data_IF_970375349881
#
_entry.id   IF_970375349881
#
_cell.length_a   1.000
_cell.length_b   1.000
_cell.length_c   1.000
_cell.angle_alpha   90.00
_cell.angle_beta   90.00
_cell.angle_gamma   90.00
#
_symmetry.space_group_name_H-M   'P 1'
#
loop_
_entity.id
_entity.type
_entity.pdbx_description
1 polymer ?
#
# COMPACT_ATOMS: atom_id res chain seq x y z
N UNK A 1 -5.04 6.12 -13.11
CA UNK A 1 -4.63 6.93 -11.58
C UNK A 1 -4.43 8.32 -12.57
N UNK A 2 -5.39 9.35 -11.39
CA UNK A 2 -5.22 10.67 -11.38
C UNK A 2 -4.53 11.40 -10.77
N UNK A 3 -4.04 11.14 -9.75
CA UNK A 3 -3.22 11.73 -8.50
C UNK A 3 -2.06 11.69 -8.28
N UNK A 4 -1.03 12.54 -9.20
CA UNK A 4 0.47 12.05 -9.28
C UNK A 4 1.25 12.96 -8.07
N UNK A 5 1.06 13.40 -6.88
CA UNK A 5 1.32 14.22 -5.75
C UNK A 5 2.33 13.56 -5.06
N UNK A 6 2.13 11.79 -5.39
CA UNK A 6 2.90 11.12 -4.53
C UNK A 6 3.86 10.14 -5.05
N UNK A 7 3.95 10.81 -6.61
CA UNK A 7 4.54 9.45 -7.62
C UNK A 7 6.20 10.01 -7.51
N UNK A 8 7.01 9.00 -7.67
CA UNK A 8 8.48 8.84 -7.62
C UNK A 8 9.06 7.80 -7.95
N UNK A 9 10.10 8.07 -9.12
CA UNK A 9 10.81 7.21 -9.04
C UNK A 9 11.66 6.10 -8.28
N UNK A 10 11.32 5.43 -8.30
CA UNK A 10 10.89 4.56 -7.19
C UNK A 10 10.90 2.31 -7.71
N UNK A 11 11.46 1.33 -6.90
CA UNK A 11 10.94 0.30 -7.22
C UNK A 11 9.67 0.32 -7.99
N UNK A 12 9.30 -0.68 -8.68
CA UNK A 12 7.50 -0.95 -9.30
C UNK A 12 7.46 -2.13 -8.06
N UNK A 13 8.22 -2.54 -7.52
CA UNK A 13 8.00 -3.20 -5.62
C UNK A 13 7.00 -2.55 -4.78
N UNK A 14 7.68 -1.37 -4.63
CA UNK A 14 7.19 -0.29 -3.75
C UNK A 14 5.99 -0.14 -3.74
N UNK A 15 5.37 -0.01 -5.37
CA UNK A 15 4.08 0.79 -6.00
C UNK A 15 3.53 -0.76 -5.81
N UNK A 16 3.67 -2.02 -6.16
CA UNK A 16 2.66 -2.72 -5.67
C UNK A 16 2.46 -3.36 -4.51
N UNK A 17 3.56 -3.21 -3.81
CA UNK A 17 3.11 -3.69 -2.22
C UNK A 17 1.72 -2.33 -1.26
N UNK A 18 2.11 -0.90 -2.30
CA UNK A 18 1.50 0.03 -1.65
C UNK A 18 -0.17 -0.48 -2.47
N UNK A 19 -0.15 -0.38 -3.24
CA UNK A 19 -1.50 -0.94 -4.23
C UNK A 19 -2.37 -2.25 -3.41
N UNK A 20 -1.17 -3.59 -3.43
CA UNK A 20 -2.17 -4.64 -3.09
C UNK A 20 -2.81 -4.88 -1.77
N UNK A 21 -1.99 -3.58 -0.97
CA UNK A 21 -1.97 -4.10 0.86
C UNK A 21 -2.58 -2.84 0.91
N UNK A 22 -3.17 -1.30 0.30
CA UNK A 22 -3.77 -0.44 0.93
C UNK A 22 -5.46 -0.49 0.10
N UNK A 23 -5.52 -1.50 -1.00
CA UNK A 23 -6.32 -1.54 -1.72
C UNK A 23 -7.79 -2.76 -1.94
N UNK A 24 -7.00 -3.41 -1.36
CA UNK A 24 -7.61 -5.17 -1.26
C UNK A 24 -7.83 -5.47 0.02
N UNK A 25 -8.83 -6.68 0.19
CA UNK A 25 -8.65 -7.06 0.96
C UNK A 25 -8.30 -8.55 1.57
N UNK A 26 -7.68 -9.42 2.51
CA UNK A 26 -6.93 -10.15 2.48
C UNK A 26 -7.44 -11.19 2.19
N UNK A 27 -8.85 -11.78 2.08
CA UNK A 27 -9.31 -12.96 1.00
C UNK A 27 -8.79 -12.70 -0.90
N UNK A 28 -8.86 -11.53 -1.25
CA UNK A 28 -8.85 -11.15 -2.39
C UNK A 28 -6.85 -11.53 -2.79
N UNK A 29 -6.49 -10.65 -1.87
CA UNK A 29 -4.72 -10.89 -2.12
C UNK A 29 -4.78 -12.86 -2.16
N UNK A 30 -5.56 -12.84 -0.94
CA UNK A 30 -4.69 -14.72 -0.86
C UNK A 30 -5.25 -15.94 -2.19
N UNK A 31 -6.26 -15.43 -2.98
CA UNK A 31 -6.55 -15.76 -4.15
C UNK A 31 -5.58 -15.19 -5.40
N UNK A 32 -5.35 -13.87 -5.07
CA UNK A 32 -4.93 -13.36 -6.46
C UNK A 32 -3.30 -13.01 -6.55
N UNK A 33 -2.77 -12.86 -5.43
CA UNK A 33 -1.19 -12.07 -5.06
C UNK A 33 -0.64 -12.84 -5.87
N UNK A 34 -0.05 -13.86 -6.85
CA UNK A 34 0.72 -14.24 -7.48
C UNK A 34 0.33 -14.40 -8.78
N UNK A 35 -0.60 -14.44 -9.07
CA UNK A 35 -1.65 -13.66 -10.30
C UNK A 35 -1.40 -12.48 -11.17
N UNK A 36 -1.47 -11.69 -9.97
CA UNK A 36 -1.15 -10.14 -9.93
C UNK A 36 0.40 -9.62 -10.13
N UNK A 37 0.85 -10.13 -9.83
CA UNK A 37 2.36 -10.04 -9.74
C UNK A 37 3.01 -10.49 -11.18
N UNK A 38 2.27 -11.92 -11.35
CA UNK A 38 2.86 -12.49 -13.00
C UNK A 38 2.23 -11.63 -14.39
N UNK A 39 0.74 -11.18 -13.71
CA UNK A 39 0.22 -10.54 -14.48
C UNK A 39 0.97 -9.42 -14.68
N UNK A 40 1.68 -8.38 -13.68
CA UNK A 40 2.40 -6.80 -13.94
C UNK A 40 3.48 -7.12 -14.63
N UNK A 41 3.98 -8.81 -14.55
CA UNK A 41 5.49 -8.65 -14.97
C UNK A 41 5.13 -8.68 -16.44
N UNK A 42 4.38 -9.93 -16.69
CA UNK A 42 3.95 -10.00 -18.40
C UNK A 42 3.73 -8.62 -19.21
N UNK A 43 2.97 -8.03 -18.08
CA UNK A 43 2.66 -6.38 -18.94
C UNK A 43 4.12 -5.45 -19.39
N UNK A 44 4.55 -5.47 -17.67
CA UNK A 44 6.08 -4.80 -18.23
C UNK A 44 6.98 -5.74 -19.55
N UNK A 45 7.22 -6.62 -19.36
CA UNK A 45 7.72 -6.61 -20.68
C UNK A 45 6.93 -6.30 -22.25
N UNK A 46 5.44 -6.77 -22.19
CA UNK A 46 5.27 -6.36 -23.23
C UNK A 46 5.08 -4.72 -23.86
N UNK A 47 5.54 -4.16 -22.30
CA UNK A 47 5.53 -2.59 -22.50
C UNK A 47 6.88 -1.86 -23.29
N UNK A 48 8.05 -3.10 -22.61
CA UNK A 48 9.27 -2.74 -23.41
C UNK A 48 9.41 -3.29 -24.60
N UNK A 49 8.67 -4.70 -24.55
CA UNK A 49 9.32 -4.54 -26.06
C UNK A 49 8.63 -3.75 -27.37
N UNK A 50 7.86 -2.51 -27.00
CA UNK A 50 7.45 -1.02 -27.71
C UNK A 50 9.20 -0.79 -28.00
N UNK A 51 9.85 -1.02 -27.36
CA UNK A 51 11.07 -0.33 -27.44
C UNK A 51 12.49 -1.59 -27.83
N UNK A 52 12.11 -2.83 -28.17
CA UNK A 52 12.71 -4.08 -28.74
C UNK A 52 13.68 -4.30 -27.03
N UNK A 53 12.76 -3.51 -25.99
CA UNK A 53 13.71 -4.22 -24.72
C UNK A 53 13.03 -5.51 -24.02
N UNK A 54 13.43 -6.38 -22.84
CA UNK A 54 13.30 -7.63 -22.12
C UNK A 54 13.41 -7.00 -21.29
N UNK A 55 11.92 -7.78 -20.45
CA UNK A 55 12.14 -7.31 -19.07
C UNK A 55 13.19 -8.11 -18.21
N UNK A 56 13.33 -9.29 -18.66
CA UNK A 56 14.64 -10.20 -17.97
C UNK A 56 15.89 -9.75 -18.13
N UNK A 57 16.16 -8.85 -19.20
CA UNK A 57 17.29 -8.13 -19.11
C UNK A 57 17.90 -7.27 -18.33
N UNK A 58 16.41 -6.29 -18.00
CA UNK A 58 16.75 -4.93 -17.15
C UNK A 58 16.12 -4.92 -16.07
N UNK A 59 15.41 -6.08 -15.67
CA UNK A 59 14.76 -5.80 -14.48
C UNK A 59 13.89 -7.45 -14.64
N UNK A 60 14.48 -8.56 -14.35
CA UNK A 60 14.28 -9.66 -13.98
C UNK A 60 13.36 -9.82 -13.17
N UNK A 61 12.42 -10.87 -13.32
CA UNK A 61 11.06 -11.91 -12.51
C UNK A 61 11.64 -11.82 -10.99
N UNK A 62 13.14 -12.78 -10.85
CA UNK A 62 13.62 -13.05 -9.85
C UNK A 62 14.15 -11.82 -8.64
N UNK A 63 14.18 -10.45 -9.41
CA UNK A 63 14.47 -9.50 -9.00
C UNK A 63 13.41 -8.79 -8.54
N UNK A 64 12.32 -8.57 -8.98
CA UNK A 64 11.17 -8.21 -8.65
C UNK A 64 10.55 -8.92 -7.31
N UNK A 65 10.79 -10.59 -7.39
CA UNK A 65 10.40 -11.42 -6.07
C UNK A 65 11.28 -10.84 -5.14
N UNK A 66 12.48 -11.05 -5.27
CA UNK A 66 13.37 -10.31 -3.92
C UNK A 66 13.28 -8.65 -3.98
N UNK A 67 12.48 -8.07 -4.10
CA UNK A 67 12.47 -6.27 -4.39
C UNK A 67 11.10 -6.26 -3.01
N UNK A 68 10.03 -7.07 -3.76
CA UNK A 68 9.30 -6.74 -2.83
C UNK A 68 9.44 -7.53 -1.41
N UNK A 69 10.18 -8.44 -1.03
CA UNK A 69 10.34 -9.20 -0.12
C UNK A 69 11.26 -7.73 0.57
N UNK A 70 12.15 -7.62 -0.11
CA UNK A 70 12.92 -6.19 0.20
C UNK A 70 12.06 -4.99 0.89
N UNK A 71 11.17 -4.33 0.52
CA UNK A 71 10.25 -3.72 0.73
C UNK A 71 9.36 -3.83 1.75
N UNK A 72 9.01 -5.45 1.92
CA UNK A 72 7.54 -5.55 2.34
C UNK A 72 7.79 -4.94 3.84
N UNK A 73 8.67 -5.05 4.95
CA UNK A 73 9.15 -4.85 5.77
C UNK A 73 8.38 -2.98 5.97
N UNK A 74 9.58 -1.92 5.12
CA UNK A 74 8.75 -0.88 5.27
C UNK A 74 7.62 -0.31 4.65
N UNK A 75 6.98 -1.09 3.37
CA UNK A 75 5.57 -0.98 3.45
C UNK A 75 4.69 -1.11 4.40
N UNK A 76 4.98 -2.26 4.97
CA UNK A 76 4.16 -2.62 6.16
C UNK A 76 4.01 -1.26 7.65
N UNK A 77 5.10 -0.58 7.51
CA UNK A 77 4.68 0.33 8.61
C UNK A 77 4.20 1.10 8.18
N UNK A 78 4.31 1.49 6.62
CA UNK A 78 3.33 2.92 5.81
C UNK A 78 2.38 2.40 5.34
N UNK A 79 1.88 1.03 5.22
CA UNK A 79 0.06 0.68 5.11
C UNK A 79 -0.53 0.79 6.74
N UNK A 80 0.18 0.22 7.70
CA UNK A 80 -0.26 0.71 8.87
C UNK A 80 -0.76 1.98 8.94
N UNK A 81 0.11 2.88 8.53
CA UNK A 81 0.01 4.42 8.85
C UNK A 81 -0.96 4.63 8.40
N UNK A 82 -0.95 4.56 7.13
CA UNK A 82 -2.03 4.72 5.96
C UNK A 82 -3.62 4.17 6.38
N UNK A 83 -3.86 3.07 7.03
CA UNK A 83 -4.77 2.57 7.19
C UNK A 83 -5.65 3.04 8.77
N UNK A 84 -4.63 4.04 9.81
CA UNK A 84 -4.79 5.00 10.19
C UNK A 84 -5.57 6.17 9.73
N UNK A 85 -5.62 6.69 8.74
CA UNK A 85 -6.30 7.79 7.64
C UNK A 85 -7.29 6.91 7.11
N UNK A 86 -6.98 6.11 6.03
CA UNK A 86 -8.35 5.66 5.29
C UNK A 86 -9.38 4.71 6.05
N UNK A 87 -9.23 4.61 7.33
CA UNK A 87 -10.56 4.25 7.82
C UNK A 87 -11.66 5.00 8.48
N UNK A 88 -11.13 6.23 8.34
CA UNK A 88 -11.92 7.02 8.93
C UNK A 88 -13.29 7.39 8.19
N UNK A 89 -14.25 7.55 8.90
CA UNK A 89 -15.54 8.40 8.63
C UNK A 89 -15.29 9.59 8.11
N UNK A 90 -16.41 10.36 7.21
CA UNK A 90 -16.49 11.81 6.67
C UNK A 90 -16.14 12.41 7.47
N UNK A 91 -16.74 12.50 9.05
CA UNK A 91 -16.83 13.39 10.01
C UNK A 91 -15.29 13.32 10.10
N UNK A 92 -14.68 12.56 11.14
CA UNK A 92 -13.02 12.45 11.46
C UNK A 92 -12.11 12.89 10.19
N UNK A 93 -12.68 12.22 8.92
CA UNK A 93 -11.67 12.43 7.97
C UNK A 93 -11.46 14.11 7.34
N UNK A 94 -12.75 15.18 7.49
CA UNK A 94 -12.93 16.39 7.56
C UNK A 94 -12.15 16.98 8.63
N UNK A 95 -12.19 16.33 9.98
CA UNK A 95 -11.70 17.29 10.84
C UNK A 95 -10.05 17.40 10.75
N UNK A 96 -9.20 15.83 9.95
CA UNK A 96 -8.13 15.80 10.02
C UNK A 96 -8.04 16.73 9.01
N UNK A 97 -9.02 17.09 7.82
CA UNK A 97 -8.46 17.85 7.24
C UNK A 97 -8.04 19.44 7.16
N UNK A 98 -9.29 19.44 8.14
CA UNK A 98 -9.25 20.87 8.70
C UNK A 98 -7.91 20.78 9.33
N UNK A 99 -7.38 20.30 9.95
CA UNK A 99 -6.12 20.45 10.98
C UNK A 99 -4.96 20.44 10.09
N UNK A 100 -5.09 19.63 8.88
CA UNK A 100 -3.72 19.60 8.08
C UNK A 100 -4.06 21.27 7.46
N UNK A 101 -4.96 22.04 6.87
CA UNK A 101 -5.35 23.49 6.96
C UNK A 101 -4.79 24.16 7.04
N UNK A 102 -4.73 23.97 8.56
CA UNK A 102 -4.94 24.97 9.87
C UNK A 102 -3.45 25.18 10.36
N UNK A 103 -2.92 23.61 10.79
CA UNK A 103 -1.11 23.80 11.13
C UNK A 103 -0.47 22.07 10.84
N UNK A 104 -0.94 22.10 9.40
CA UNK A 104 0.06 21.42 8.37
C UNK A 104 -0.09 19.90 9.62
N UNK A 105 1.00 19.19 9.07
CA UNK A 105 1.25 17.93 9.54
C UNK A 105 1.46 17.83 10.93
N UNK A 106 1.97 18.80 11.40
CA UNK A 106 1.92 18.46 12.64
C UNK A 106 0.83 18.37 13.52
N UNK A 107 -0.19 19.30 13.52
CA UNK A 107 -1.20 19.43 14.06
C UNK A 107 -2.25 18.05 13.63
N UNK A 108 -2.13 17.73 12.38
CA UNK A 108 -2.95 16.70 12.12
C UNK A 108 -2.54 15.53 12.60
N UNK A 109 -0.79 15.47 12.92
CA UNK A 109 -0.46 14.21 13.62
C UNK A 109 -1.04 14.21 15.29
N UNK A 110 -1.06 15.17 15.52
CA UNK A 110 -1.53 15.47 17.11
C UNK A 110 -3.02 14.91 17.31
N UNK A 111 -3.87 15.31 16.00
CA UNK A 111 -5.35 14.87 16.31
C UNK A 111 -5.89 13.84 15.94
N UNK A 112 -4.68 13.11 15.22
CA UNK A 112 -4.70 11.61 15.02
C UNK A 112 -4.35 10.39 16.64
N UNK A 113 -3.10 11.41 17.03
CA UNK A 113 -2.77 10.69 18.65
C UNK A 113 -3.92 11.01 19.82
N UNK A 114 -4.04 12.44 19.70
CA UNK A 114 -4.75 12.76 20.78
C UNK A 114 -6.08 12.50 21.05
N UNK A 115 -6.88 12.08 19.97
CA UNK A 115 -8.72 11.61 19.90
C UNK A 115 -8.41 10.09 19.96
N UNK A 116 -9.40 9.46 20.74
CA UNK A 116 -9.60 8.34 20.56
C UNK A 116 -10.81 8.30 19.22
N UNK A 117 -10.18 7.20 18.25
CA UNK A 117 -10.83 6.94 17.31
C UNK A 117 -12.61 6.39 17.41
N UNK A 118 -13.56 6.76 17.04
CA UNK A 118 -14.74 6.10 17.25
C UNK A 118 -14.98 4.62 16.95
N UNK A 119 -15.64 3.92 17.66
CA UNK A 119 -15.65 2.39 17.72
C UNK A 119 -15.74 1.83 16.63
N UNK A 120 -16.51 2.60 15.89
CA UNK A 120 -17.27 1.27 13.95
C UNK A 120 -15.69 1.74 13.73
N UNK A 121 -14.99 2.81 13.66
CA UNK A 121 -13.63 3.15 12.71
C UNK A 121 -12.47 2.77 13.15
N UNK A 122 -12.63 2.53 15.31
CA UNK A 122 -11.25 1.40 15.31
C UNK A 122 -11.83 0.18 15.16
N UNK A 123 -13.14 -0.29 15.17
CA UNK A 123 -13.26 -2.08 14.90
C UNK A 123 -12.96 -1.98 12.72
N UNK A 124 -13.18 -1.77 12.04
CA UNK A 124 -12.76 -1.50 10.90
C UNK A 124 -10.97 -1.42 10.52
N UNK A 125 -10.39 -0.36 11.22
CA UNK A 125 -9.19 -0.43 11.25
C UNK A 125 -8.96 -1.54 11.94
N UNK A 126 -9.29 -1.98 12.91
CA UNK A 126 -8.29 -3.33 13.51
C UNK A 126 -8.79 -4.34 13.14
N UNK A 127 -10.08 -5.01 12.14
CA UNK A 127 -10.43 -6.10 11.10
C UNK A 127 -9.25 -5.72 9.68
N UNK A 128 -9.04 -4.67 9.53
CA UNK A 128 -8.12 -4.28 8.03
C UNK A 128 -6.82 -4.96 8.57
N UNK A 129 -6.36 -4.07 9.94
CA UNK A 129 -4.98 -4.66 10.56
C UNK A 129 -4.61 -6.05 10.76
N UNK A 130 -5.60 -6.81 11.10
CA UNK A 130 -5.52 -8.18 11.31
C UNK A 130 -5.63 -9.11 10.13
N UNK A 131 -6.19 -8.60 8.86
CA UNK A 131 -6.11 -8.90 7.46
C UNK A 131 -4.46 -8.55 6.65
N UNK A 132 -3.89 -7.39 7.29
CA UNK A 132 -2.77 -7.14 6.21
C UNK A 132 -1.74 -8.14 7.02
N UNK A 133 -2.07 -8.22 8.89
CA UNK A 133 -0.99 -9.18 9.50
C UNK A 133 -0.92 -10.86 8.55
N UNK A 134 -2.05 -11.00 8.39
CA UNK A 134 -2.56 -12.46 7.94
C UNK A 134 -1.90 -12.84 6.75
N UNK A 135 -2.38 -11.38 5.74
CA UNK A 135 -1.69 -11.47 4.44
C UNK A 135 0.00 -11.60 4.66
N UNK A 136 0.89 -10.71 5.51
CA UNK A 136 2.46 -10.88 5.54
C UNK A 136 2.56 -12.15 5.90
N UNK A 137 2.33 -13.03 6.70
CA UNK A 137 2.44 -14.08 8.01
C UNK A 137 2.13 -15.11 6.25
N UNK A 138 1.45 -15.42 5.55
CA UNK A 138 1.06 -16.28 4.13
C UNK A 138 1.98 -15.96 3.17
N UNK A 139 2.52 -14.92 2.91
CA UNK A 139 2.97 -14.63 1.83
C UNK A 139 4.62 -14.53 1.89
N UNK A 140 4.91 -14.61 3.39
CA UNK A 140 6.82 -14.60 4.17
C UNK A 140 7.25 -13.36 3.79
N UNK A 141 6.45 -12.31 4.13
CA UNK A 141 7.17 -11.12 3.99
C UNK A 141 7.35 -10.28 5.28
N UNK A 142 7.47 -10.80 6.58
CA UNK A 142 7.96 -10.39 7.84
C UNK A 142 9.44 -11.10 7.85
#
# INVERSE_FOLDING_TARGET
>A
MIDYQASASTSPASDLLFMFFNCTEHETRFKNFVTWIDYYYSELDKSLSYFDLKAEDIYPRKQLDADIKRYAKISFAIIILFTNILMRDAGEAAKLLEALQNGGIKEAMETMSGKKMNKETSERARNRIVGLIDSYIEFGLL
#
